data_IF_926419806159
#
_entry.id   IF_926419806159
#
_cell.length_a   1.000
_cell.length_b   1.000
_cell.length_c   1.000
_cell.angle_alpha   90.00
_cell.angle_beta   90.00
_cell.angle_gamma   90.00
#
_symmetry.space_group_name_H-M   'P 1'
#
loop_
_entity.id
_entity.type
_entity.pdbx_description
1 polymer ?
#
# COMPACT_ATOMS: atom_id res chain seq x y z
N UNK A 1 16.12 -27.41 2.92
CA UNK A 1 15.46 -26.12 3.16
C UNK A 1 16.81 -25.17 3.60
N UNK A 2 17.13 -24.21 2.69
CA UNK A 2 17.83 -23.28 2.43
C UNK A 2 18.01 -22.41 4.07
N UNK A 3 19.14 -22.16 4.08
CA UNK A 3 19.13 -21.87 5.71
C UNK A 3 18.27 -19.67 5.71
N UNK A 4 17.84 -19.62 6.74
CA UNK A 4 17.18 -18.19 6.54
C UNK A 4 18.37 -17.27 6.44
N UNK A 5 18.29 -16.04 5.68
CA UNK A 5 19.22 -15.27 6.45
C UNK A 5 19.16 -14.08 7.06
N UNK A 6 17.57 -13.97 7.36
CA UNK A 6 16.76 -13.03 8.37
C UNK A 6 16.88 -13.89 9.58
N UNK A 7 17.84 -12.95 10.60
CA UNK A 7 18.40 -12.96 11.85
C UNK A 7 16.94 -12.23 12.85
N UNK A 8 15.95 -13.23 13.75
CA UNK A 8 15.34 -13.07 14.46
C UNK A 8 16.14 -12.59 15.55
N UNK A 9 15.62 -11.33 16.50
CA UNK A 9 16.11 -11.42 17.72
C UNK A 9 15.53 -11.71 18.93
N UNK A 10 16.82 -12.33 19.68
CA UNK A 10 16.91 -13.26 20.59
C UNK A 10 15.69 -12.53 21.99
N UNK A 11 15.31 -11.71 21.58
CA UNK A 11 14.18 -10.64 22.81
C UNK A 11 13.47 -10.43 21.91
N UNK A 12 12.10 -10.38 22.81
CA UNK A 12 11.04 -9.62 21.99
C UNK A 12 10.02 -10.55 22.16
N UNK A 13 8.92 -10.20 21.25
CA UNK A 13 7.58 -11.13 21.02
C UNK A 13 7.20 -10.53 19.76
N UNK A 14 6.37 -11.69 19.02
CA UNK A 14 5.64 -11.43 17.83
C UNK A 14 3.96 -10.38 18.49
N UNK A 15 3.98 -9.34 18.02
CA UNK A 15 2.60 -8.65 17.57
C UNK A 15 1.48 -9.61 17.16
N UNK A 16 0.50 -10.33 18.08
CA UNK A 16 -0.54 -11.02 17.54
C UNK A 16 -2.04 -10.21 17.37
N UNK A 17 -2.93 -10.77 16.98
CA UNK A 17 -4.37 -11.06 17.09
C UNK A 17 -5.22 -11.39 18.04
N UNK A 18 -5.65 -10.60 18.72
CA UNK A 18 -6.88 -11.88 19.69
C UNK A 18 -8.04 -10.64 19.94
N UNK A 19 -9.45 -12.02 19.54
CA UNK A 19 -10.59 -11.06 19.34
C UNK A 19 -10.40 -9.53 18.47
N UNK A 20 -10.14 -9.76 17.22
CA UNK A 20 -9.94 -8.57 15.93
C UNK A 20 -9.42 -7.47 16.51
N UNK A 21 -8.65 -7.55 17.61
CA UNK A 21 -7.81 -6.45 18.15
C UNK A 21 -6.29 -6.95 18.26
N UNK A 22 -5.44 -5.97 17.88
CA UNK A 22 -3.89 -5.88 17.57
C UNK A 22 -3.32 -6.28 19.82
N UNK A 23 -2.63 -7.29 19.92
CA UNK A 23 -2.09 -7.35 20.77
C UNK A 23 -0.77 -7.10 20.93
N UNK A 24 0.21 -6.17 21.59
CA UNK A 24 1.27 -5.59 21.42
C UNK A 24 1.80 -5.68 22.85
N UNK A 25 3.29 -7.08 22.74
CA UNK A 25 3.99 -6.48 23.79
C UNK A 25 4.52 -5.55 24.70
N UNK A 26 5.26 -5.24 25.20
CA UNK A 26 5.79 -4.46 26.17
C UNK A 26 7.80 -4.56 24.96
N UNK A 27 8.22 -5.43 24.91
CA UNK A 27 9.05 -5.53 23.43
C UNK A 27 8.33 -6.33 22.57
N UNK A 28 8.12 -5.36 21.49
CA UNK A 28 7.48 -6.14 20.04
C UNK A 28 8.70 -6.34 19.49
N UNK A 29 8.55 -7.66 18.60
CA UNK A 29 9.74 -7.51 17.43
C UNK A 29 8.86 -6.96 16.03
N UNK A 30 9.72 -5.57 15.51
CA UNK A 30 9.08 -5.34 14.74
C UNK A 30 10.24 -4.91 13.29
N UNK A 31 10.06 -5.82 11.79
CA UNK A 31 10.90 -5.78 11.24
C UNK A 31 11.03 -4.66 10.15
N UNK A 32 11.94 -4.11 10.13
CA UNK A 32 12.30 -3.38 8.85
C UNK A 32 12.82 -3.77 8.29
N UNK A 33 12.54 -3.19 6.58
CA UNK A 33 13.36 -3.03 5.06
C UNK A 33 14.11 -1.45 5.35
N UNK A 34 15.55 -1.60 5.27
CA UNK A 34 16.27 -0.28 4.85
C UNK A 34 16.23 0.30 3.62
N UNK A 35 15.63 -0.36 2.95
CA UNK A 35 15.62 0.33 1.22
C UNK A 35 16.90 0.50 0.97
N UNK A 36 16.92 1.49 -0.68
CA UNK A 36 17.33 1.53 -1.49
C UNK A 36 18.06 3.04 -1.53
N UNK A 37 18.90 3.67 -1.93
CA UNK A 37 19.42 4.93 -2.18
C UNK A 37 19.42 5.40 -1.02
N UNK A 38 18.30 6.43 -0.53
CA UNK A 38 18.68 7.09 0.29
C UNK A 38 18.07 6.15 1.41
N UNK A 39 17.91 5.00 1.66
CA UNK A 39 17.23 4.21 2.74
C UNK A 39 18.39 4.22 3.76
N UNK A 40 19.41 4.22 2.75
CA UNK A 40 20.75 3.22 4.13
C UNK A 40 21.34 4.59 4.42
N UNK A 41 21.11 5.78 4.94
CA UNK A 41 20.87 6.99 5.54
C UNK A 41 19.55 7.55 6.57
N UNK A 42 18.69 7.15 6.19
CA UNK A 42 17.23 7.58 6.53
C UNK A 42 16.83 6.73 7.67
N UNK A 43 17.20 5.51 7.07
CA UNK A 43 16.83 4.35 8.32
C UNK A 43 17.57 3.79 9.55
N UNK A 44 18.72 4.41 9.88
CA UNK A 44 19.33 4.30 11.12
C UNK A 44 18.86 5.40 11.75
N UNK A 45 18.33 6.70 11.19
CA UNK A 45 18.12 7.82 12.00
C UNK A 45 16.62 7.56 12.32
N UNK A 46 16.17 7.03 11.85
CA UNK A 46 14.64 6.69 11.97
C UNK A 46 14.35 5.35 13.21
N UNK A 47 15.24 4.39 13.27
CA UNK A 47 15.61 3.76 13.90
C UNK A 47 15.74 4.33 15.80
N UNK A 48 16.43 5.42 15.28
CA UNK A 48 17.18 6.14 16.60
C UNK A 48 16.17 6.84 17.48
N UNK A 49 15.49 7.30 16.09
CA UNK A 49 14.04 8.38 16.56
C UNK A 49 12.72 7.73 17.37
N UNK A 50 12.55 6.46 16.60
CA UNK A 50 11.46 5.76 17.55
C UNK A 50 11.97 5.61 18.65
N UNK A 51 12.87 4.71 18.50
CA UNK A 51 13.64 4.44 20.21
C UNK A 51 13.52 5.15 21.16
N UNK A 52 14.14 6.56 20.86
CA UNK A 52 14.34 7.61 21.56
C UNK A 52 12.69 7.95 22.16
N UNK A 53 11.74 8.35 21.32
CA UNK A 53 10.67 7.77 21.43
C UNK A 53 9.58 7.37 22.21
N UNK A 54 10.12 5.97 22.10
CA UNK A 54 9.13 4.88 22.94
C UNK A 54 9.87 5.17 24.11
N UNK A 55 11.23 5.05 24.12
CA UNK A 55 12.04 5.61 26.10
C UNK A 55 11.30 6.35 26.62
N UNK A 56 11.23 7.77 26.10
CA UNK A 56 10.15 8.60 26.81
C UNK A 56 8.68 8.70 26.63
N UNK A 57 8.26 7.73 25.87
CA UNK A 57 6.58 7.83 25.98
C UNK A 57 6.24 6.78 27.21
N UNK A 58 7.28 5.75 27.57
CA UNK A 58 7.02 4.50 28.23
C UNK A 58 7.94 4.44 29.31
N UNK A 59 8.70 5.37 29.61
CA UNK A 59 9.61 5.76 30.90
C UNK A 59 10.60 4.40 30.80
N UNK A 60 10.85 4.37 29.97
CA UNK A 60 11.75 2.81 29.28
C UNK A 60 11.59 1.42 30.10
N UNK A 61 10.35 1.59 30.21
CA UNK A 61 9.20 -0.01 30.77
C UNK A 61 9.04 -0.44 29.13
N UNK A 62 9.28 0.19 28.28
CA UNK A 62 8.85 -0.43 26.38
C UNK A 62 9.82 -0.16 25.82
N UNK A 63 10.56 -1.04 24.76
CA UNK A 63 11.36 -1.20 24.21
C UNK A 63 11.01 -1.89 22.74
N UNK A 64 11.32 -1.51 21.39
CA UNK A 64 11.39 -2.52 19.86
C UNK A 64 12.76 -3.22 20.09
N UNK A 65 12.06 -4.55 19.71
CA UNK A 65 13.39 -5.21 19.31
C UNK A 65 13.32 -5.33 17.68
N UNK A 66 14.52 -4.47 17.09
CA UNK A 66 14.24 -4.66 15.43
C UNK A 66 14.57 -5.74 15.04
N UNK A 67 13.96 -5.89 13.82
CA UNK A 67 14.52 -7.17 13.08
C UNK A 67 14.72 -6.83 11.56
N UNK A 68 15.80 -6.95 10.91
CA UNK A 68 16.02 -6.58 9.47
C UNK A 68 15.22 -7.85 8.57
N UNK A 69 14.69 -7.28 7.53
CA UNK A 69 14.20 -8.62 6.44
C UNK A 69 14.52 -7.36 5.66
N UNK A 70 14.90 -7.80 4.28
CA UNK A 70 15.42 -7.58 3.23
C UNK A 70 14.62 -7.56 2.02
N UNK A 71 14.80 -6.26 1.03
CA UNK A 71 14.06 -6.45 -0.16
C UNK A 71 14.82 -5.62 -1.11
N UNK A 72 15.21 -5.09 -2.81
CA UNK A 72 15.10 -4.42 -3.09
C UNK A 72 16.96 -4.61 -3.28
N UNK A 73 17.56 -3.62 -3.62
CA UNK A 73 18.82 -4.06 -3.65
C UNK A 73 19.88 -4.59 -3.01
N UNK A 74 19.32 -4.73 -1.59
CA UNK A 74 20.19 -5.20 -0.45
C UNK A 74 19.61 -6.67 -0.28
N UNK A 75 18.86 -6.91 -0.56
CA UNK A 75 17.97 -8.74 -0.89
C UNK A 75 19.13 -8.97 -1.81
N UNK A 76 19.22 -8.48 -3.41
CA UNK A 76 19.80 -9.42 -3.89
C UNK A 76 21.39 -9.59 -4.03
N UNK A 77 21.75 -8.29 -3.26
CA UNK A 77 23.67 -8.15 -2.33
C UNK A 77 23.62 -9.82 -1.56
N UNK A 78 22.22 -10.32 -0.68
CA UNK A 78 22.42 -11.45 0.59
C UNK A 78 22.03 -12.13 0.07
N UNK A 79 20.95 -12.74 -0.95
CA UNK A 79 20.18 -13.63 -1.49
C UNK A 79 21.07 -14.41 -2.95
N UNK A 80 21.28 -13.06 -3.50
CA UNK A 80 22.17 -13.32 -5.09
C UNK A 80 21.08 -13.85 -6.08
N UNK A 81 21.23 -14.15 -7.11
CA UNK A 81 20.47 -14.88 -8.14
C UNK A 81 19.37 -13.66 -8.51
N UNK A 82 19.33 -12.19 -8.59
CA UNK A 82 18.11 -11.11 -8.37
C UNK A 82 17.24 -11.35 -8.01
N UNK A 83 17.46 -11.97 -6.59
CA UNK A 83 16.16 -12.07 -5.42
C UNK A 83 16.21 -10.75 -5.03
N UNK A 84 15.25 -9.59 -5.79
CA UNK A 84 14.77 -8.81 -5.17
C UNK A 84 13.45 -8.65 -3.90
N UNK A 85 12.55 -9.72 -4.04
CA UNK A 85 11.81 -9.45 -3.15
C UNK A 85 11.76 -11.30 -2.53
N UNK A 86 12.53 -11.81 -1.63
CA UNK A 86 12.49 -13.02 -0.97
C UNK A 86 10.67 -13.50 -0.58
N UNK A 87 10.83 -14.66 -0.36
CA UNK A 87 9.60 -15.39 -0.09
C UNK A 87 9.59 -15.10 1.50
N UNK A 88 10.66 -15.48 2.15
CA UNK A 88 10.94 -14.96 3.31
C UNK A 88 10.66 -13.87 3.51
N UNK A 89 10.74 -12.57 3.42
CA UNK A 89 10.85 -11.46 3.67
C UNK A 89 9.12 -11.28 3.68
N UNK A 90 8.29 -11.40 2.97
CA UNK A 90 6.53 -11.49 3.12
C UNK A 90 6.23 -12.39 3.66
N UNK A 91 6.97 -13.53 4.27
CA UNK A 91 6.47 -14.15 5.64
C UNK A 91 6.89 -13.52 6.55
N UNK A 92 7.73 -12.98 6.68
CA UNK A 92 8.08 -12.06 8.18
C UNK A 92 6.92 -10.91 7.98
N UNK A 93 6.57 -10.19 6.77
CA UNK A 93 5.50 -9.19 7.30
C UNK A 93 4.37 -9.94 7.64
N UNK A 94 4.04 -10.99 7.47
CA UNK A 94 2.65 -11.64 7.51
C UNK A 94 2.74 -12.13 8.62
N UNK A 95 4.14 -12.75 9.60
CA UNK A 95 3.98 -13.37 10.56
C UNK A 95 3.80 -12.01 11.93
N UNK A 96 4.86 -11.08 11.64
CA UNK A 96 5.01 -10.14 12.41
C UNK A 96 3.96 -8.66 12.66
N UNK A 97 2.88 -8.92 11.43
CA UNK A 97 2.10 -8.25 11.54
C UNK A 97 1.76 -6.81 11.31
N UNK A 98 2.86 -6.02 11.73
CA UNK A 98 3.76 -4.40 11.65
C UNK A 98 5.17 -5.06 11.14
N UNK A 99 5.23 -3.90 10.12
CA UNK A 99 6.59 -3.61 9.45
C UNK A 99 6.93 -1.95 8.92
N UNK A 100 8.05 -1.73 8.86
CA UNK A 100 8.59 -0.45 8.25
C UNK A 100 9.34 -0.71 7.09
N UNK A 101 9.01 -0.03 6.17
CA UNK A 101 9.79 0.11 4.95
C UNK A 101 10.20 1.30 4.45
N UNK A 102 11.54 1.44 4.27
CA UNK A 102 12.40 2.10 3.57
C UNK A 102 12.15 2.37 2.26
N UNK A 103 12.97 3.62 1.60
CA UNK A 103 12.41 3.39 -0.01
C UNK A 103 12.81 2.68 -0.67
N UNK A 104 12.17 2.17 -1.81
CA UNK A 104 13.26 1.00 -2.89
C UNK A 104 12.69 1.56 -4.35
N UNK A 105 13.94 1.21 -4.62
CA UNK A 105 14.36 1.45 -6.00
C UNK A 105 13.43 0.64 -7.60
N UNK A 106 12.56 1.05 -8.21
CA UNK A 106 12.27 -0.13 -8.95
C UNK A 106 13.21 -0.11 -10.34
N UNK A 107 13.57 -0.83 -10.90
CA UNK A 107 14.52 -0.69 -11.88
C UNK A 107 14.27 -0.23 -13.20
N UNK A 108 14.85 0.66 -13.86
CA UNK A 108 14.50 1.17 -15.28
C UNK A 108 14.82 -0.10 -16.38
N UNK A 109 13.98 -0.45 -17.23
CA UNK A 109 13.89 -1.08 -18.46
C UNK A 109 14.23 -2.69 -18.16
N UNK A 110 13.75 -3.07 -16.86
CA UNK A 110 14.06 -4.42 -16.93
C UNK A 110 12.74 -5.69 -16.96
N UNK A 111 11.93 -5.33 -17.30
CA UNK A 111 10.70 -5.97 -17.17
C UNK A 111 10.01 -6.15 -15.23
N UNK A 112 11.03 -5.58 -14.96
CA UNK A 112 10.67 -5.80 -13.33
C UNK A 112 9.71 -5.15 -12.69
N UNK A 113 8.51 -5.24 -12.26
CA UNK A 113 7.55 -3.93 -11.57
C UNK A 113 7.64 -3.88 -10.69
N UNK A 114 6.85 -2.60 -10.53
CA UNK A 114 8.01 -1.78 -8.66
C UNK A 114 7.24 -2.83 -7.58
N UNK A 115 8.51 -2.97 -6.86
CA UNK A 115 8.20 -3.54 -5.94
C UNK A 115 7.52 -3.49 -4.71
N UNK A 116 7.63 -2.33 -4.40
CA UNK A 116 6.14 -1.30 -3.53
C UNK A 116 5.24 -1.81 -4.32
N UNK A 117 4.58 -2.40 -5.25
CA UNK A 117 3.20 -3.07 -6.15
C UNK A 117 3.13 -4.32 -5.60
N UNK A 118 4.81 -4.77 -5.70
CA UNK A 118 4.60 -6.24 -5.58
C UNK A 118 4.33 -6.97 -4.00
N UNK A 119 4.91 -6.00 -3.14
CA UNK A 119 4.74 -5.99 -1.79
C UNK A 119 2.94 -5.73 -1.19
N UNK A 120 2.50 -5.03 -2.08
CA UNK A 120 1.14 -4.75 -1.98
C UNK A 120 -0.04 -5.49 -1.99
N UNK A 121 0.38 -5.70 -3.01
CA UNK A 121 -0.55 -7.25 -3.73
C UNK A 121 -0.50 -8.42 -3.20
N UNK A 122 1.06 -8.64 -2.42
CA UNK A 122 1.05 -10.24 -2.21
C UNK A 122 1.08 -10.44 -0.54
N UNK A 123 0.58 -9.31 0.23
CA UNK A 123 -0.08 -8.97 1.41
C UNK A 123 -0.91 -8.18 1.62
N UNK A 124 -1.70 -8.47 0.34
CA UNK A 124 -3.43 -7.50 0.18
C UNK A 124 -3.28 -6.01 1.29
N UNK A 125 -2.32 -5.44 0.81
CA UNK A 125 -2.73 -3.99 1.41
C UNK A 125 -3.45 -3.02 1.08
N UNK A 126 -4.83 -3.86 0.72
CA UNK A 126 -5.87 -2.52 0.19
C UNK A 126 -5.84 -0.84 0.46
N UNK A 127 -5.65 -0.36 1.68
CA UNK A 127 -5.88 0.79 1.92
C UNK A 127 -4.31 1.47 2.10
N UNK A 128 -4.39 2.16 1.28
CA UNK A 128 -3.05 3.06 1.75
C UNK A 128 -3.40 4.23 2.19
N UNK A 129 -3.39 4.23 3.49
CA UNK A 129 -4.19 5.38 4.81
C UNK A 129 -2.94 6.30 4.83
N UNK A 130 -3.12 7.62 4.17
CA UNK A 130 -2.39 9.08 4.49
C UNK A 130 -2.94 10.05 4.94
N UNK A 131 -2.64 10.30 6.82
CA UNK A 131 -2.40 11.59 7.26
C UNK A 131 -1.96 12.23 6.78
N UNK A 132 -2.43 13.80 7.01
CA UNK A 132 -2.30 15.27 6.20
C UNK A 132 -2.52 16.13 6.89
N UNK A 133 -1.48 16.56 7.66
CA UNK A 133 -2.02 17.40 9.19
C UNK A 133 -0.68 18.94 8.54
N UNK A 134 -1.25 19.85 8.74
CA UNK A 134 0.16 21.26 8.83
C UNK A 134 0.78 20.65 10.17
N UNK A 135 1.68 21.43 10.59
CA UNK A 135 2.93 21.62 11.61
C UNK A 135 2.76 23.21 11.21
N UNK A 136 3.43 23.69 12.64
CA UNK A 136 3.59 24.91 12.73
C UNK A 136 5.23 25.07 12.60
N UNK A 137 5.17 25.92 11.88
CA UNK A 137 6.61 26.85 11.44
C UNK A 137 7.08 25.73 10.07
N UNK A 138 6.22 24.93 9.19
CA UNK A 138 6.69 24.47 8.33
C UNK A 138 6.10 25.44 6.85
N UNK A 139 7.16 25.50 5.72
CA UNK A 139 6.26 25.87 4.70
C UNK A 139 5.11 25.40 4.17
N UNK A 140 4.28 26.37 3.53
CA UNK A 140 3.20 25.44 3.35
C UNK A 140 2.26 26.28 1.83
N UNK A 141 2.34 25.99 0.87
CA UNK A 141 1.77 26.59 -0.47
C UNK A 141 0.09 26.77 -0.23
N UNK A 142 -0.72 26.31 0.62
CA UNK A 142 -2.00 26.54 1.38
C UNK A 142 -2.32 27.94 1.73
N UNK A 143 -3.39 29.03 1.60
CA UNK A 143 -3.30 29.73 1.92
C UNK A 143 -3.51 30.14 3.77
N UNK A 144 -3.99 28.73 4.33
CA UNK A 144 -4.41 27.97 5.60
C UNK A 144 -4.29 27.17 5.92
N UNK A 145 -3.12 26.60 6.03
CA UNK A 145 -2.74 25.24 6.40
C UNK A 145 -2.93 25.10 7.75
N UNK A 146 -3.47 26.07 8.91
CA UNK A 146 -3.68 25.67 10.08
C UNK A 146 -5.29 24.77 9.75
N UNK A 147 -5.99 24.95 8.88
CA UNK A 147 -7.43 24.29 8.56
C UNK A 147 -6.99 23.00 7.73
N UNK A 148 -5.78 22.36 7.35
CA UNK A 148 -5.86 21.07 7.11
C UNK A 148 -5.14 19.85 7.76
N UNK A 149 -6.38 19.40 8.13
CA UNK A 149 -6.35 17.92 9.07
C UNK A 149 -7.07 17.21 8.37
N UNK A 150 -6.95 16.06 7.36
CA UNK A 150 -7.33 15.15 6.68
C UNK A 150 -7.08 13.65 6.67
N UNK A 151 -7.71 12.67 6.47
CA UNK A 151 -6.63 10.97 6.14
C UNK A 151 -7.52 11.00 4.77
N UNK A 152 -6.21 10.65 4.23
CA UNK A 152 -6.67 9.95 2.37
C UNK A 152 -6.85 8.54 2.84
N UNK A 153 -7.82 7.39 2.53
CA UNK A 153 -7.87 6.62 1.93
C UNK A 153 -8.11 6.08 0.31
N UNK A 154 -6.38 5.45 0.15
CA UNK A 154 -6.30 5.50 -1.30
C UNK A 154 -6.53 4.13 -1.60
N UNK A 155 -7.25 3.30 -2.54
CA UNK A 155 -7.20 2.56 -3.38
C UNK A 155 -6.01 1.76 -3.63
N UNK A 156 -5.34 0.48 -3.71
CA UNK A 156 -4.00 0.20 -3.52
C UNK A 156 -3.78 -1.21 -4.19
N UNK A 157 -4.84 -1.71 -4.95
CA UNK A 157 -4.72 -2.92 -4.95
C UNK A 157 -5.53 -3.27 -6.27
N UNK A 158 -6.62 -2.52 -6.76
CA UNK A 158 -7.45 -2.21 -7.93
C UNK A 158 -7.19 -1.53 -8.94
N UNK A 159 -7.92 -0.81 -10.01
CA UNK A 159 -7.87 0.23 -10.19
C UNK A 159 -6.59 0.30 -11.57
N UNK A 160 -5.62 1.21 -11.98
CA UNK A 160 -4.80 1.53 -12.51
C UNK A 160 -3.71 0.36 -12.08
N UNK A 161 -3.53 0.10 -10.86
CA UNK A 161 -2.58 -0.70 -9.58
C UNK A 161 -2.73 -2.18 -9.39
N UNK A 162 -3.79 -2.49 -10.79
CA UNK A 162 -3.83 -4.09 -10.69
C UNK A 162 -3.13 -4.74 -11.31
N UNK A 163 -2.49 -3.35 -12.73
CA UNK A 163 -1.15 -3.80 -13.31
C UNK A 163 -1.28 -5.00 -14.76
N UNK A 164 -2.81 -4.63 -15.14
CA UNK A 164 -3.25 -5.18 -16.32
C UNK A 164 -2.57 -4.79 -17.09
N UNK A 165 -2.00 -4.80 -17.90
CA UNK A 165 -1.29 -3.88 -19.18
C UNK A 165 -0.56 -4.94 -19.98
N UNK A 166 -0.60 -4.08 -21.21
CA UNK A 166 -0.20 -4.78 -22.81
C UNK A 166 0.65 -3.75 -23.53
N UNK A 167 1.73 -4.69 -23.77
CA UNK A 167 2.74 -3.01 -24.18
C UNK A 167 2.71 -3.11 -25.87
N UNK A 168 2.99 -1.67 -26.52
CA UNK A 168 2.44 -1.62 -27.64
C UNK A 168 3.13 -3.03 -28.89
N UNK A 169 3.01 -2.88 -29.87
CA UNK A 169 3.56 -3.97 -31.52
C UNK A 169 3.81 -5.50 -30.36
N UNK A 170 2.90 -5.81 -29.12
CA UNK A 170 3.28 -7.20 -29.05
C UNK A 170 1.68 -7.89 -29.81
N UNK A 171 1.76 -9.22 -30.05
CA UNK A 171 0.60 -10.43 -30.82
C UNK A 171 -0.50 -10.06 -29.44
N UNK A 172 -0.28 -9.74 -28.05
CA UNK A 172 -1.31 -9.90 -27.33
C UNK A 172 -1.89 -8.68 -27.08
N UNK A 173 -1.33 -7.39 -27.69
CA UNK A 173 -1.97 -6.06 -27.42
C UNK A 173 -2.55 -5.89 -28.95
N UNK A 174 -2.22 -6.24 -30.03
CA UNK A 174 -2.92 -6.22 -31.40
C UNK A 174 -4.27 -7.39 -31.45
N UNK A 175 -3.64 -8.41 -30.60
CA UNK A 175 -4.89 -9.35 -30.31
C UNK A 175 -6.44 -8.84 -30.00
N UNK A 176 -5.80 -8.46 -28.50
CA UNK A 176 -7.20 -7.47 -27.40
C UNK A 176 -7.44 -6.42 -28.29
N UNK A 177 -6.54 -5.04 -28.55
CA UNK A 177 -7.69 -3.88 -29.71
C UNK A 177 -8.45 -4.61 -30.66
N UNK A 178 -8.47 -5.82 -31.70
CA UNK A 178 -8.45 -6.53 -32.18
C UNK A 178 -10.41 -6.97 -31.96
N UNK A 179 -10.25 -7.96 -30.62
CA UNK A 179 -11.28 -8.08 -30.04
C UNK A 179 -12.23 -7.01 -29.69
N UNK A 180 -11.22 -5.84 -28.61
CA UNK A 180 -12.62 -4.99 -29.21
C UNK A 180 -12.81 -4.31 -29.73
N UNK A 181 -12.70 -4.24 -31.25
CA UNK A 181 -12.89 -3.36 -32.20
C UNK A 181 -14.26 -4.49 -33.00
N UNK A 182 -13.71 -6.06 -33.12
CA UNK A 182 -14.44 -6.34 -34.42
C UNK A 182 -15.41 -7.04 -33.22
N UNK A 183 -15.29 -7.90 -31.86
CA UNK A 183 -16.30 -8.57 -31.00
C UNK A 183 -17.79 -7.28 -29.78
N UNK A 184 -16.50 -6.45 -29.55
CA UNK A 184 -17.26 -5.33 -28.67
C UNK A 184 -17.78 -3.87 -29.44
N UNK A 185 -17.39 -3.85 -30.16
CA UNK A 185 -17.87 -2.52 -31.49
C UNK A 185 -17.05 -1.17 -30.95
N UNK A 186 -15.97 -1.72 -30.41
CA UNK A 186 -15.09 -0.22 -29.30
C UNK A 186 -14.22 0.54 -30.71
N UNK A 187 -15.26 1.72 -31.21
CA UNK A 187 -14.36 2.45 -32.26
C UNK A 187 -13.54 3.62 -31.66
N UNK A 188 -13.27 3.89 -30.13
CA UNK A 188 -13.06 4.72 -29.75
C UNK A 188 -11.47 4.76 -29.67
N UNK A 189 -10.59 3.42 -29.72
CA UNK A 189 -9.54 3.27 -30.09
C UNK A 189 -9.10 3.84 -31.36
N UNK A 190 -8.26 4.79 -31.72
CA UNK A 190 -8.48 5.52 -32.91
C UNK A 190 -7.16 5.71 -33.52
N UNK A 191 -6.11 5.02 -32.84
CA UNK A 191 -4.76 4.95 -33.33
C UNK A 191 -4.29 3.22 -32.55
N UNK A 192 -4.16 2.26 -33.79
CA UNK A 192 -4.06 1.12 -33.01
C UNK A 192 -2.69 0.64 -33.66
N UNK A 193 -2.03 1.25 -34.33
CA UNK A 193 -0.18 1.09 -34.42
C UNK A 193 0.31 1.67 -33.25
N UNK A 194 1.31 0.98 -32.67
CA UNK A 194 2.01 1.32 -31.73
C UNK A 194 1.45 1.84 -30.22
N UNK A 195 0.08 1.04 -29.88
CA UNK A 195 -0.91 1.24 -28.65
C UNK A 195 -0.56 0.08 -27.58
N UNK A 196 -0.55 0.49 -26.76
CA UNK A 196 -0.27 0.00 -25.45
C UNK A 196 -1.60 -0.25 -24.69
N UNK A 197 -2.26 -0.85 -24.25
CA UNK A 197 -3.33 -1.45 -24.06
C UNK A 197 -3.07 -1.86 -22.41
N UNK A 198 -4.44 -1.06 -21.60
CA UNK A 198 -4.16 -1.09 -20.13
C UNK A 198 -5.67 -1.49 -19.47
N UNK A 199 -5.63 -2.29 -18.80
CA UNK A 199 -7.14 -2.33 -18.14
C UNK A 199 -7.20 -2.22 -16.96
N UNK A 200 -8.30 -1.38 -16.60
CA UNK A 200 -8.63 -0.61 -15.07
C UNK A 200 -9.83 -1.35 -14.74
N UNK A 201 -9.60 -2.44 -14.03
CA UNK A 201 -10.91 -3.45 -13.13
C UNK A 201 -11.04 -2.18 -11.48
N UNK A 202 -12.91 -2.15 -11.95
CA UNK A 202 -13.12 -1.62 -10.18
C UNK A 202 -13.71 -2.55 -10.05
N UNK A 203 -14.35 -3.31 -8.64
CA UNK A 203 -14.74 -3.96 -7.82
C UNK A 203 -16.13 -3.70 -7.03
N UNK A 204 -17.22 -4.32 -6.85
CA UNK A 204 -17.82 -3.46 -5.58
C UNK A 204 -17.04 -3.97 -4.20
N UNK A 205 -16.91 -5.82 -3.98
CA UNK A 205 -16.09 -6.03 -3.17
C UNK A 205 -14.50 -4.88 -2.28
N UNK A 206 -14.12 -4.71 -3.79
CA UNK A 206 -12.71 -3.71 -3.44
C UNK A 206 -13.36 -2.53 -3.32
N UNK A 207 -14.21 -1.80 -3.72
CA UNK A 207 -14.56 -0.45 -3.04
C UNK A 207 -15.44 -1.16 -1.87
N UNK A 208 -16.42 -1.53 -1.42
CA UNK A 208 -16.83 -1.57 -0.16
C UNK A 208 -15.75 -2.07 1.02
N UNK A 209 -14.49 -2.61 0.55
CA UNK A 209 -13.34 -3.05 1.83
C UNK A 209 -12.76 -1.48 2.36
N UNK A 210 -12.59 -0.99 0.99
CA UNK A 210 -12.03 0.48 1.12
C UNK A 210 -12.42 1.43 2.16
N UNK A 211 -13.97 1.73 1.12
CA UNK A 211 -14.56 2.63 2.01
C UNK A 211 -15.52 2.03 3.59
N UNK A 212 -15.60 0.96 4.04
CA UNK A 212 -15.93 0.45 5.35
C UNK A 212 -14.74 0.95 5.73
N UNK A 213 -13.35 0.36 5.90
CA UNK A 213 -12.11 1.44 6.36
C UNK A 213 -12.16 2.50 6.63
N UNK A 214 -12.43 3.72 5.41
CA UNK A 214 -12.51 5.02 6.11
C UNK A 214 -13.84 4.94 6.35
N UNK A 215 -14.90 4.85 6.83
CA UNK A 215 -16.05 5.03 7.38
C UNK A 215 -15.45 4.05 9.34
N UNK A 216 -15.06 3.12 9.22
CA UNK A 216 -14.66 2.22 10.83
C UNK A 216 -13.71 3.68 11.20
N UNK A 217 -12.46 3.65 10.17
CA UNK A 217 -11.49 5.04 11.09
C UNK A 217 -12.39 6.38 11.12
N UNK A 218 -13.13 6.68 10.63
CA UNK A 218 -13.52 8.33 10.53
C UNK A 218 -14.72 8.51 11.93
N UNK A 219 -15.39 6.54 12.28
CA UNK A 219 -16.07 6.97 13.88
C UNK A 219 -15.22 6.86 14.77
N UNK A 220 -14.20 5.63 14.65
CA UNK A 220 -13.36 5.85 15.79
C UNK A 220 -12.46 6.85 16.10
N UNK A 221 -12.08 8.06 15.42
CA UNK A 221 -11.53 9.28 15.35
C UNK A 221 -12.01 10.56 15.01
N UNK A 222 -13.63 10.09 15.21
CA UNK A 222 -14.71 11.16 15.36
C UNK A 222 -14.31 12.61 14.59
N UNK A 223 -14.08 11.88 13.18
CA UNK A 223 -14.12 12.63 11.68
C UNK A 223 -15.38 13.29 11.65
N UNK A 224 -15.88 14.45 11.33
CA UNK A 224 -17.12 14.89 10.73
C UNK A 224 -17.65 14.25 9.52
N UNK A 225 -16.74 13.61 8.83
CA UNK A 225 -17.34 13.22 7.43
C UNK A 225 -16.65 12.53 6.65
N UNK A 226 -17.17 11.83 5.56
CA UNK A 226 -16.10 10.96 4.73
C UNK A 226 -16.54 11.38 3.23
N UNK A 227 -15.52 12.06 2.56
CA UNK A 227 -15.71 12.11 1.04
C UNK A 227 -15.37 11.09 0.24
N UNK A 228 -16.22 10.64 -0.92
CA UNK A 228 -15.61 9.76 -1.98
C UNK A 228 -15.10 10.69 -3.10
N UNK A 229 -14.03 10.54 -3.79
CA UNK A 229 -13.41 11.07 -4.70
C UNK A 229 -13.04 10.61 -5.81
N UNK A 230 -13.84 10.14 -6.85
CA UNK A 230 -14.04 10.13 -8.39
C UNK A 230 -14.32 10.63 -9.14
N UNK A 231 -14.07 10.02 -10.53
CA UNK A 231 -14.15 10.38 -12.03
C UNK A 231 -15.32 10.05 -12.42
N UNK A 232 -16.81 9.89 -12.13
CA UNK A 232 -17.80 9.06 -12.42
C UNK A 232 -18.47 9.41 -13.64
N UNK A 233 -18.04 10.90 -13.68
CA UNK A 233 -19.08 11.86 -15.20
C UNK A 233 -18.44 11.03 -16.16
N UNK A 234 -17.62 10.97 -16.48
CA UNK A 234 -16.70 10.14 -17.37
C UNK A 234 -16.87 8.39 -17.49
N UNK A 235 -16.03 7.92 -16.37
CA UNK A 235 -15.70 6.55 -16.47
C UNK A 235 -17.22 5.96 -15.51
N UNK A 236 -18.56 5.96 -16.04
CA UNK A 236 -19.48 5.82 -15.63
C UNK A 236 -19.68 4.36 -14.99
N UNK A 237 -18.91 3.06 -15.62
CA UNK A 237 -18.99 1.84 -15.10
C UNK A 237 -17.56 1.59 -14.07
N UNK A 238 -16.63 2.08 -13.93
CA UNK A 238 -15.99 2.25 -12.97
C UNK A 238 -15.79 3.24 -11.57
N UNK A 239 -15.71 4.21 -11.81
CA UNK A 239 -15.99 5.08 -11.41
C UNK A 239 -17.09 5.80 -10.92
N UNK A 240 -18.08 5.56 -11.49
CA UNK A 240 -19.52 5.76 -11.16
C UNK A 240 -19.77 4.83 -9.99
N UNK A 241 -19.56 3.33 -10.60
CA UNK A 241 -19.96 1.84 -9.79
C UNK A 241 -19.67 2.34 -8.30
N UNK A 242 -18.02 2.72 -8.29
CA UNK A 242 -17.45 2.87 -7.19
C UNK A 242 -18.10 3.77 -6.33
N UNK A 243 -18.53 5.18 -6.80
CA UNK A 243 -19.61 5.77 -6.09
C UNK A 243 -20.95 5.33 -5.29
N UNK A 244 -21.68 4.50 -6.10
CA UNK A 244 -22.74 4.01 -6.08
C UNK A 244 -22.61 3.05 -5.13
N UNK A 245 -21.45 1.90 -4.92
CA UNK A 245 -21.14 0.96 -3.86
C UNK A 245 -20.71 1.87 -2.49
N UNK A 246 -20.30 2.85 -2.93
CA UNK A 246 -19.93 3.46 -1.53
C UNK A 246 -21.17 3.87 -0.71
N UNK A 247 -21.87 4.26 -1.64
CA UNK A 247 -23.16 5.22 -1.19
C UNK A 247 -23.90 4.31 -0.24
N UNK A 248 -24.12 3.08 -1.45
CA UNK A 248 -24.81 1.88 -0.46
C UNK A 248 -24.53 1.09 0.56
N UNK A 249 -23.33 1.38 1.21
CA UNK A 249 -22.44 0.82 2.24
C UNK A 249 -23.29 1.49 3.26
N UNK A 250 -22.81 2.94 3.12
CA UNK A 250 -23.57 4.07 4.22
C UNK A 250 -24.79 3.63 4.66
N UNK A 251 -25.64 3.52 3.59
CA UNK A 251 -27.69 3.37 4.14
C UNK A 251 -27.68 1.98 4.42
N UNK A 252 -27.15 0.89 3.62
CA UNK A 252 -27.26 -0.44 4.58
C UNK A 252 -26.86 -1.14 5.97
N UNK A 253 -25.33 -0.02 6.28
CA UNK A 253 -24.84 -0.48 7.72
C UNK A 253 -25.87 0.79 8.67
N UNK A 254 -26.25 1.76 8.11
CA UNK A 254 -27.12 2.66 9.07
C UNK A 254 -28.30 1.48 9.41
N UNK A 255 -29.02 1.32 8.42
CA UNK A 255 -30.20 0.26 8.74
C UNK A 255 -30.16 -1.27 9.57
N UNK A 256 -28.91 -1.37 9.97
CA UNK A 256 -28.82 -2.53 11.11
C UNK A 256 -27.93 -1.78 12.71
N UNK A 257 -27.92 -0.84 12.49
CA UNK A 257 -28.34 -0.06 13.90
C UNK A 257 -29.58 0.25 14.77
#
# INVERSE_FOLDING_TARGET
MSKSNIKVPTTGEKITYKNNKLVVPDNPIIPYIEGDGIGVDITPVMLNVIDAAVEKAYDGKRKISWMEIYCGEKSVKIYGNDEWLPDETLQACKDYKVSIKGPLTTPVGGGIRSLNVAIRQKLDLYVCLRPVKYFDGTPSPVRRPDLVDMVIFRENSEDIYAGVEFESNTDAANKLIKVLQDDFGVEKIRFTENCGIGIKPVSEEGTKRLVRKAYEYAIQNEKDSVTLIHKGNIQKFTEGAFMDWGCLLYTSDAADE
#
